data_IF_730059479020
#
_entry.id   IF_730059479020
#
_cell.length_a   1.000
_cell.length_b   1.000
_cell.length_c   1.000
_cell.angle_alpha   90.00
_cell.angle_beta   90.00
_cell.angle_gamma   90.00
#
_symmetry.space_group_name_H-M   'P 1'
#
loop_
_entity.id
_entity.type
_entity.pdbx_description
1 polymer ?
#
# COMPACT_ATOMS: atom_id res chain seq x y z
N UNK A 1 23.57 -12.26 -1.83
CA UNK A 1 22.71 -12.99 -0.25
C UNK A 1 21.78 -12.24 -1.02
N UNK A 2 20.54 -12.99 -1.09
CA UNK A 2 19.09 -11.43 -1.44
C UNK A 2 18.58 -11.50 0.38
N UNK A 3 18.62 -9.81 -0.33
CA UNK A 3 18.01 -9.25 1.08
C UNK A 3 16.19 -8.81 0.91
N UNK A 4 15.27 -9.08 1.48
CA UNK A 4 13.98 -8.66 1.38
C UNK A 4 13.96 -7.30 2.18
N UNK A 5 13.72 -6.21 1.25
CA UNK A 5 13.03 -4.89 2.20
C UNK A 5 11.68 -5.15 1.78
N UNK A 6 10.73 -5.02 3.08
CA UNK A 6 9.55 -5.35 3.39
C UNK A 6 9.04 -3.92 3.83
N UNK A 7 7.73 -3.02 2.78
CA UNK A 7 7.13 -1.62 3.09
C UNK A 7 6.34 -2.36 4.24
N UNK A 8 6.09 -2.69 5.01
CA UNK A 8 5.11 -3.42 5.94
C UNK A 8 3.72 -2.12 6.41
N UNK A 9 4.14 -1.05 6.11
CA UNK A 9 3.04 0.24 6.40
C UNK A 9 2.49 1.23 5.63
N UNK A 10 2.27 0.52 4.00
CA UNK A 10 1.72 1.79 3.04
C UNK A 10 -0.14 1.47 3.83
N UNK A 11 -0.50 2.58 3.68
CA UNK A 11 -2.50 2.56 3.91
C UNK A 11 -2.74 3.72 2.56
N UNK A 12 -3.69 2.98 2.03
CA UNK A 12 -4.37 3.84 0.58
C UNK A 12 -6.00 3.31 0.82
N UNK A 13 -6.77 3.87 -0.04
CA UNK A 13 -8.19 3.18 -0.45
C UNK A 13 -7.85 2.40 -1.54
N UNK A 14 -8.64 1.38 -1.39
CA UNK A 14 -8.76 0.56 -2.26
C UNK A 14 -9.06 0.54 -3.87
N UNK A 15 -9.39 1.42 -4.26
CA UNK A 15 -9.39 2.29 -5.39
C UNK A 15 -7.90 3.00 -6.34
N UNK A 16 -7.38 2.87 -5.64
CA UNK A 16 -5.57 3.24 -5.67
C UNK A 16 -4.77 2.27 -6.02
N UNK A 17 -5.47 0.62 -5.89
CA UNK A 17 -4.59 -0.12 -5.23
C UNK A 17 -4.00 -0.74 -6.75
N UNK A 18 -4.29 -0.80 -7.89
CA UNK A 18 -4.01 -1.11 -9.33
C UNK A 18 -2.88 0.09 -9.60
N UNK A 19 -3.33 1.39 -9.59
CA UNK A 19 -2.21 2.61 -9.69
C UNK A 19 -0.65 2.38 -9.18
N UNK A 20 -1.45 1.93 -7.62
CA UNK A 20 -0.20 1.83 -6.69
C UNK A 20 0.87 0.59 -7.11
N UNK A 21 0.09 -0.75 -7.42
CA UNK A 21 0.69 -1.67 -7.97
C UNK A 21 1.54 -1.43 -9.47
N UNK A 22 1.04 -1.30 -10.03
CA UNK A 22 1.50 -0.68 -11.20
C UNK A 22 2.95 0.26 -11.18
N UNK A 23 2.97 1.31 -10.33
CA UNK A 23 4.14 2.17 -9.51
C UNK A 23 5.00 1.25 -9.19
N UNK A 24 4.62 0.26 -8.38
CA UNK A 24 5.80 -0.62 -7.52
C UNK A 24 6.41 -1.66 -8.66
N UNK A 25 5.60 -2.09 -9.71
CA UNK A 25 5.92 -2.87 -10.46
C UNK A 25 7.18 -2.19 -11.87
N UNK A 26 6.59 -0.88 -12.21
CA UNK A 26 7.35 0.10 -12.90
C UNK A 26 9.00 -0.16 -11.86
N UNK A 27 9.07 0.47 -10.42
CA UNK A 27 10.09 0.81 -9.95
C UNK A 27 11.33 -0.38 -9.49
N UNK A 28 10.48 -1.52 -8.87
CA UNK A 28 11.05 -2.69 -8.26
C UNK A 28 11.97 -3.35 -9.02
N UNK A 29 12.98 -3.88 -8.34
CA UNK A 29 14.25 -4.54 -9.20
C UNK A 29 13.72 -5.92 -9.45
N UNK A 30 12.47 -6.51 -8.83
CA UNK A 30 12.42 -7.69 -9.20
C UNK A 30 11.13 -7.86 -10.19
N UNK A 31 11.08 -9.40 -11.34
CA UNK A 31 10.53 -8.94 -12.21
C UNK A 31 9.03 -9.36 -11.97
N UNK A 32 8.98 -10.53 -10.67
CA UNK A 32 7.74 -10.68 -9.92
C UNK A 32 7.95 -10.11 -8.55
N UNK A 33 7.45 -8.92 -8.13
CA UNK A 33 7.47 -8.58 -6.70
C UNK A 33 6.23 -9.09 -5.77
N UNK A 34 6.64 -9.23 -4.76
CA UNK A 34 5.11 -9.20 -3.29
C UNK A 34 4.44 -7.73 -3.32
N UNK A 35 2.88 -8.13 -3.69
CA UNK A 35 2.39 -7.12 -3.75
C UNK A 35 1.16 -7.45 -2.82
N UNK A 36 0.73 -7.28 -1.63
CA UNK A 36 -0.42 -7.85 -0.87
C UNK A 36 -1.10 -7.30 -0.55
N UNK A 37 -2.32 -6.71 -0.46
CA UNK A 37 -3.50 -5.56 0.10
C UNK A 37 -3.93 -6.66 1.26
N UNK A 38 -4.05 -6.23 2.22
CA UNK A 38 -5.37 -6.62 3.40
C UNK A 38 -6.04 -5.63 3.64
N UNK A 39 -7.36 -5.95 3.78
CA UNK A 39 -8.65 -5.23 4.09
C UNK A 39 -8.45 -5.09 5.27
N UNK A 40 -8.50 -3.40 5.93
CA UNK A 40 -8.96 -2.72 7.47
C UNK A 40 -9.99 -2.97 7.73
N UNK A 41 -10.55 -4.00 8.58
CA UNK A 41 -12.17 -4.41 8.75
C UNK A 41 -12.58 -3.25 9.97
N UNK A 42 -11.96 -2.70 10.92
CA UNK A 42 -12.22 -2.01 12.06
C UNK A 42 -10.91 -1.43 12.09
N UNK A 43 -11.14 0.13 13.18
CA UNK A 43 -9.57 1.29 13.25
C UNK A 43 -10.95 1.96 14.30
N UNK A 44 -9.56 2.67 14.86
CA UNK A 44 -9.55 3.54 15.47
C UNK A 44 -10.65 4.91 14.61
N UNK A 45 -11.83 5.47 15.06
CA UNK A 45 -12.43 6.50 14.29
C UNK A 45 -11.02 7.91 14.00
N UNK A 46 -11.06 8.13 14.96
CA UNK A 46 -10.13 9.14 14.79
C UNK A 46 -8.65 8.73 13.75
N UNK A 47 -7.93 8.05 13.76
CA UNK A 47 -6.92 7.44 12.78
C UNK A 47 -7.74 7.01 11.25
N UNK A 48 -8.54 6.71 11.19
CA UNK A 48 -9.38 6.29 9.96
C UNK A 48 -9.59 7.35 9.12
N UNK A 49 -10.13 8.92 9.94
CA UNK A 49 -10.43 10.32 9.52
C UNK A 49 -9.21 10.82 9.47
N UNK A 50 -8.41 10.85 9.97
CA UNK A 50 -6.88 11.20 9.52
C UNK A 50 -6.33 10.84 8.50
N UNK A 51 -6.25 9.41 8.30
CA UNK A 51 -5.75 8.89 6.69
C UNK A 51 -6.68 8.97 5.97
N UNK A 52 -7.90 9.02 5.87
CA UNK A 52 -8.59 9.24 4.90
C UNK A 52 -8.55 10.72 4.08
N UNK A 53 -7.95 11.73 5.11
CA UNK A 53 -7.81 13.00 4.98
C UNK A 53 -6.48 13.07 4.22
N UNK A 54 -5.33 12.43 4.56
CA UNK A 54 -4.01 12.48 4.19
C UNK A 54 -4.06 11.94 2.68
N UNK A 55 -4.56 11.40 2.24
CA UNK A 55 -5.00 10.30 0.70
C UNK A 55 -5.36 11.88 0.14
N UNK A 56 -5.20 12.21 -0.86
CA UNK A 56 -5.12 12.81 -1.98
C UNK A 56 -6.29 12.34 -2.96
N UNK A 57 -7.61 12.98 -3.22
CA UNK A 57 -8.57 12.77 -4.64
C UNK A 57 -7.79 12.65 -6.14
#
# INVERSE_FOLDING_TARGET
MIYEVNFYNRKTKDQYYKEIEEQIKKQHPYETPEIIAVSIGMGSDEYLNWLDNSLKD
#
